data_IF_763499690418
#
_entry.id   IF_763499690418
#
_cell.length_a   1.000
_cell.length_b   1.000
_cell.length_c   1.000
_cell.angle_alpha   90.00
_cell.angle_beta   90.00
_cell.angle_gamma   90.00
#
_symmetry.space_group_name_H-M   'P 1'
#
loop_
_entity.id
_entity.type
_entity.pdbx_description
1 polymer ?
#
# COMPACT_ATOMS: atom_id res chain seq x y z
N UNK A 1 6.21 -22.75 73.09
CA UNK A 1 5.52 -23.58 72.12
C UNK A 1 5.65 -23.17 70.61
N UNK A 2 6.26 -23.49 70.14
CA UNK A 2 6.65 -23.08 68.31
C UNK A 2 5.88 -23.88 67.62
N UNK A 3 4.80 -23.43 66.86
CA UNK A 3 3.72 -23.84 66.00
C UNK A 3 4.76 -23.59 64.32
N UNK A 4 4.97 -24.56 63.96
CA UNK A 4 5.53 -24.61 62.62
C UNK A 4 4.06 -24.78 61.53
N UNK A 5 4.44 -23.49 60.54
CA UNK A 5 3.72 -23.73 59.30
C UNK A 5 4.49 -23.94 58.66
N UNK A 6 3.89 -24.97 57.57
CA UNK A 6 3.95 -25.77 56.13
C UNK A 6 3.01 -25.37 55.16
N UNK A 7 3.60 -24.40 54.51
CA UNK A 7 3.70 -23.60 53.18
C UNK A 7 3.41 -24.93 52.19
N UNK A 8 2.58 -25.38 51.50
CA UNK A 8 2.45 -26.38 50.32
C UNK A 8 2.64 -25.75 49.21
N UNK A 9 3.43 -25.13 48.67
CA UNK A 9 3.78 -24.74 47.34
C UNK A 9 3.06 -25.27 46.02
N UNK A 10 1.67 -24.99 45.64
CA UNK A 10 1.18 -26.06 44.39
C UNK A 10 1.56 -25.46 43.11
N UNK A 11 2.82 -25.93 42.38
CA UNK A 11 3.21 -25.73 41.26
C UNK A 11 2.09 -26.51 39.97
N UNK A 12 1.39 -24.39 39.40
CA UNK A 12 0.42 -25.17 38.57
C UNK A 12 1.73 -24.95 37.08
N UNK A 13 1.85 -26.31 36.45
CA UNK A 13 2.81 -26.66 35.42
C UNK A 13 1.60 -26.16 34.55
N UNK A 14 1.44 -25.35 33.76
CA UNK A 14 1.34 -24.45 32.14
C UNK A 14 1.44 -25.83 31.23
N UNK A 15 0.81 -26.28 30.98
CA UNK A 15 0.85 -27.39 29.68
C UNK A 15 0.21 -26.72 28.67
N UNK A 16 1.30 -26.01 28.14
CA UNK A 16 1.57 -25.74 26.29
C UNK A 16 0.83 -26.49 25.43
N UNK A 17 -0.19 -27.23 25.67
CA UNK A 17 -0.42 -27.99 24.52
C UNK A 17 -0.15 -27.45 23.08
N UNK A 18 0.54 -27.44 22.36
CA UNK A 18 1.62 -27.45 21.24
C UNK A 18 0.57 -28.22 20.08
N UNK A 19 -0.30 -27.75 19.18
CA UNK A 19 -1.28 -28.13 18.68
C UNK A 19 -0.12 -28.70 18.34
N UNK A 20 0.12 -30.08 18.16
CA UNK A 20 0.87 -30.62 16.61
C UNK A 20 0.46 -30.59 15.13
N UNK A 21 1.92 -30.06 14.24
CA UNK A 21 1.64 -29.46 13.37
C UNK A 21 1.07 -30.34 12.43
N UNK A 22 0.06 -30.21 11.67
CA UNK A 22 -0.14 -31.15 10.88
C UNK A 22 0.60 -30.63 9.37
N UNK A 23 0.92 -31.79 9.35
CA UNK A 23 1.88 -31.97 7.56
C UNK A 23 0.84 -31.66 6.53
N UNK A 24 1.37 -30.83 5.48
CA UNK A 24 1.07 -30.59 4.08
C UNK A 24 0.10 -32.18 3.77
N UNK A 25 -1.15 -31.55 2.90
CA UNK A 25 -1.95 -32.61 2.46
C UNK A 25 -1.50 -33.03 1.07
N UNK A 26 -2.04 -34.31 0.20
CA UNK A 26 -1.53 -34.02 -0.84
C UNK A 26 -1.45 -33.48 -1.81
N UNK A 27 -2.73 -32.66 -1.74
CA UNK A 27 -3.08 -31.26 -2.59
C UNK A 27 -1.87 -30.58 -2.40
N UNK A 28 -1.48 -29.59 -1.29
CA UNK A 28 -0.69 -28.80 -0.55
C UNK A 28 0.67 -29.23 -1.06
N UNK A 29 0.86 -30.65 -0.69
CA UNK A 29 2.65 -31.04 -1.68
C UNK A 29 2.44 -31.19 -3.59
N UNK A 30 1.73 -31.26 -4.01
CA UNK A 30 1.69 -31.28 -5.03
C UNK A 30 1.63 -29.44 -5.69
N UNK A 31 0.52 -28.75 -4.94
CA UNK A 31 1.35 -26.88 -4.80
C UNK A 31 2.62 -26.78 -4.79
N UNK A 32 3.34 -27.41 -3.44
CA UNK A 32 4.33 -26.86 -3.42
C UNK A 32 5.76 -27.83 -4.63
N UNK A 33 5.23 -28.72 -4.86
CA UNK A 33 6.25 -29.00 -6.28
C UNK A 33 6.33 -28.68 -7.59
N UNK A 34 4.71 -28.20 -7.53
CA UNK A 34 4.73 -27.13 -9.04
C UNK A 34 5.39 -25.72 -8.90
N UNK A 35 5.27 -25.55 -7.64
CA UNK A 35 5.97 -23.98 -7.39
C UNK A 35 7.41 -24.16 -7.47
N UNK A 36 7.79 -25.39 -7.32
CA UNK A 36 9.42 -25.43 -7.16
C UNK A 36 9.79 -25.99 -8.40
N UNK A 37 8.95 -26.97 -9.87
CA UNK A 37 9.07 -26.65 -10.69
C UNK A 37 9.22 -24.90 -12.16
N UNK A 38 8.61 -24.42 -11.29
CA UNK A 38 8.47 -23.00 -11.68
C UNK A 38 9.05 -22.06 -11.94
N UNK A 39 9.88 -22.46 -10.33
CA UNK A 39 10.75 -21.41 -10.15
C UNK A 39 12.17 -20.48 -11.13
N UNK A 40 12.21 -21.33 -12.35
CA UNK A 40 13.48 -21.32 -13.25
C UNK A 40 12.56 -20.12 -14.23
N UNK A 41 11.27 -20.78 -14.48
CA UNK A 41 10.72 -19.67 -15.30
C UNK A 41 10.25 -18.41 -14.68
N UNK A 42 9.65 -18.69 -13.25
CA UNK A 42 9.58 -17.19 -12.76
C UNK A 42 10.67 -16.06 -12.76
N UNK A 43 11.74 -16.46 -12.33
CA UNK A 43 13.00 -15.65 -12.70
C UNK A 43 13.16 -15.13 -14.01
N UNK A 44 12.83 -16.06 -15.01
CA UNK A 44 13.26 -15.23 -16.15
C UNK A 44 12.21 -14.36 -17.12
N UNK A 45 10.73 -14.92 -15.81
CA UNK A 45 9.39 -13.45 -16.19
C UNK A 45 10.23 -12.13 -15.54
N UNK A 46 10.80 -12.22 -14.07
CA UNK A 46 10.97 -11.21 -13.14
C UNK A 46 12.36 -10.61 -14.19
N UNK A 47 13.10 -11.23 -14.61
CA UNK A 47 14.28 -10.39 -15.88
C UNK A 47 13.64 -9.55 -16.35
N UNK A 48 12.44 -10.35 -17.05
CA UNK A 48 11.43 -9.74 -18.42
C UNK A 48 11.06 -8.62 -18.29
N UNK A 49 10.23 -8.89 -17.52
CA UNK A 49 9.46 -7.74 -16.86
C UNK A 49 9.76 -6.66 -16.55
N UNK A 50 10.90 -6.61 -15.64
CA UNK A 50 12.32 -5.38 -14.89
C UNK A 50 12.45 -4.85 -16.07
N UNK A 51 13.13 -5.54 -16.79
CA UNK A 51 14.04 -4.90 -18.58
C UNK A 51 13.15 -3.90 -19.32
N UNK A 52 11.68 -4.23 -19.04
CA UNK A 52 10.76 -2.71 -19.63
C UNK A 52 10.46 -1.62 -18.38
N UNK A 53 11.09 -0.94 -19.44
CA UNK A 53 10.91 0.74 -18.29
C UNK A 53 9.17 0.63 -18.17
N UNK A 54 8.66 0.88 -17.05
CA UNK A 54 7.45 0.50 -17.11
C UNK A 54 6.92 2.25 -15.43
N UNK A 55 7.82 3.08 -15.51
CA UNK A 55 7.11 4.08 -14.60
C UNK A 55 6.28 5.10 -15.55
N UNK A 56 5.41 5.13 -14.23
CA UNK A 56 3.75 6.03 -14.48
C UNK A 56 3.41 6.58 -15.63
N UNK A 57 4.45 7.59 -15.45
CA UNK A 57 4.31 8.31 -17.13
C UNK A 57 4.39 7.90 -17.68
N UNK A 58 5.16 6.92 -18.42
CA UNK A 58 5.78 6.28 -19.51
C UNK A 58 4.54 5.14 -19.69
N UNK A 59 3.06 5.43 -20.50
CA UNK A 59 2.40 5.07 -20.55
C UNK A 59 2.45 3.72 -21.36
N UNK A 60 3.09 3.74 -22.36
CA UNK A 60 3.95 2.85 -23.57
C UNK A 60 3.90 1.88 -22.61
N UNK A 61 4.90 2.07 -21.75
CA UNK A 61 5.80 1.01 -20.64
C UNK A 61 5.06 0.32 -20.20
N UNK A 62 4.05 1.10 -19.25
CA UNK A 62 3.01 0.17 -18.31
C UNK A 62 2.48 -1.04 -19.14
N UNK A 63 1.74 -0.58 -20.49
CA UNK A 63 1.42 -1.24 -22.04
C UNK A 63 1.76 -2.65 -21.88
N UNK A 64 3.58 -2.32 -22.29
CA UNK A 64 3.91 -3.22 -22.47
C UNK A 64 4.15 -4.37 -21.45
N UNK A 65 4.32 -4.34 -19.93
CA UNK A 65 4.34 -4.88 -18.94
C UNK A 65 2.79 -5.86 -19.21
N UNK A 66 1.90 -4.73 -19.15
CA UNK A 66 0.55 -5.65 -19.36
C UNK A 66 0.78 -6.08 -20.89
N UNK A 67 0.84 -6.38 -21.86
CA UNK A 67 1.43 -6.98 -22.69
C UNK A 67 2.24 -8.50 -22.41
N UNK A 68 3.02 -8.73 -21.40
CA UNK A 68 3.90 -9.98 -21.35
C UNK A 68 2.87 -10.35 -20.18
N UNK A 69 2.10 -9.84 -19.45
CA UNK A 69 2.06 -10.46 -17.64
C UNK A 69 0.00 -11.04 -18.81
N UNK A 70 -0.50 -10.59 -19.37
CA UNK A 70 -2.44 -10.56 -19.66
C UNK A 70 -2.24 -11.98 -20.79
N UNK A 71 -1.47 -12.55 -21.37
CA UNK A 71 -0.97 -13.94 -21.87
C UNK A 71 -0.88 -15.36 -20.93
N UNK A 72 -0.48 -14.90 -19.64
CA UNK A 72 -0.22 -15.80 -18.43
C UNK A 72 -1.17 -15.92 -17.87
N UNK A 73 -2.26 -15.04 -17.38
CA UNK A 73 -3.29 -14.81 -16.78
C UNK A 73 -4.12 -15.68 -17.90
N UNK A 74 -4.51 -15.47 -19.09
CA UNK A 74 -5.09 -16.18 -20.30
C UNK A 74 -5.10 -17.52 -20.41
N UNK A 75 -3.51 -17.73 -20.72
CA UNK A 75 -3.09 -19.49 -20.09
C UNK A 75 -3.62 -20.47 -19.22
N UNK A 76 -4.31 -19.72 -17.97
CA UNK A 76 -4.88 -20.24 -16.67
C UNK A 76 -6.31 -19.88 -16.71
N UNK A 77 -6.86 -19.55 -17.82
CA UNK A 77 -8.39 -19.90 -18.23
C UNK A 77 -8.84 -18.52 -17.77
N UNK A 78 -8.21 -17.44 -16.99
CA UNK A 78 -8.96 -16.28 -16.48
C UNK A 78 -9.29 -15.44 -18.29
N UNK A 79 -10.48 -14.35 -17.94
CA UNK A 79 -10.78 -13.93 -18.81
C UNK A 79 -10.67 -12.49 -18.41
N UNK A 80 -9.90 -11.99 -19.29
CA UNK A 80 -9.01 -10.66 -19.25
C UNK A 80 -9.51 -9.63 -19.68
N UNK A 81 -9.64 -8.90 -19.27
CA UNK A 81 -10.28 -6.97 -19.81
C UNK A 81 -9.38 -5.99 -19.30
N UNK A 82 -8.41 -5.05 -20.55
CA UNK A 82 -8.03 -3.73 -20.39
C UNK A 82 -8.88 -3.05 -20.40
N UNK A 83 -8.62 -2.03 -19.10
CA UNK A 83 -9.75 -0.78 -19.48
C UNK A 83 -8.57 0.46 -19.20
N UNK A 84 -8.43 0.91 -20.42
CA UNK A 84 -7.63 2.25 -20.49
C UNK A 84 -7.98 3.45 -19.72
N UNK A 85 -7.06 4.16 -19.46
CA UNK A 85 -7.14 5.46 -18.15
C UNK A 85 -6.99 6.63 -19.03
N UNK A 86 -6.27 6.43 -20.27
CA UNK A 86 -5.55 7.74 -20.86
C UNK A 86 -5.85 8.61 -20.85
N UNK A 87 -7.17 8.43 -21.28
CA UNK A 87 -8.39 9.72 -21.72
C UNK A 87 -9.36 10.34 -20.32
N UNK A 88 -9.20 9.52 -19.23
CA UNK A 88 -10.28 9.36 -18.07
C UNK A 88 -9.09 10.30 -16.78
N UNK A 89 -7.70 9.76 -16.80
CA UNK A 89 -7.18 9.82 -15.49
C UNK A 89 -5.57 10.78 -16.13
N UNK A 90 -5.39 10.37 -17.25
CA UNK A 90 -3.48 10.63 -18.05
C UNK A 90 -2.94 9.37 -17.40
N UNK A 91 -3.53 8.10 -17.40
CA UNK A 91 -2.55 7.22 -17.04
C UNK A 91 -2.61 6.26 -17.90
N UNK A 92 -2.48 4.58 -17.78
CA UNK A 92 -1.98 3.92 -18.67
C UNK A 92 -3.83 3.06 -18.32
N UNK A 93 -4.01 2.89 -17.38
CA UNK A 93 -4.71 1.82 -17.42
C UNK A 93 -4.60 0.70 -16.20
N UNK A 94 -5.85 -0.08 -15.97
CA UNK A 94 -5.83 -1.26 -15.60
C UNK A 94 -5.78 -2.53 -16.10
N UNK A 95 -5.30 -3.49 -15.64
CA UNK A 95 -6.01 -5.29 -16.33
C UNK A 95 -6.54 -5.84 -15.02
N UNK A 96 -7.70 -6.01 -15.52
CA UNK A 96 -8.77 -6.84 -15.04
C UNK A 96 -8.94 -8.27 -15.46
N UNK A 97 -8.84 -9.33 -14.41
CA UNK A 97 -8.33 -10.71 -15.17
C UNK A 97 -9.55 -11.33 -14.07
N UNK A 98 -10.43 -12.44 -14.22
CA UNK A 98 -11.48 -13.01 -13.64
C UNK A 98 -11.53 -14.45 -13.93
N UNK A 99 -11.66 -15.17 -13.00
CA UNK A 99 -11.42 -16.56 -12.98
C UNK A 99 -12.72 -17.06 -12.16
N UNK A 100 -13.74 -17.89 -12.63
CA UNK A 100 -14.89 -18.23 -12.36
C UNK A 100 -14.49 -19.87 -11.67
N UNK A 101 -15.16 -19.91 -10.65
CA UNK A 101 -14.82 -21.49 -10.46
C UNK A 101 -16.21 -22.33 -10.82
N UNK A 102 -15.55 -23.26 -11.44
CA UNK A 102 -16.57 -24.58 -12.18
C UNK A 102 -17.38 -25.19 -11.16
N UNK A 103 -17.14 -25.49 -9.99
CA UNK A 103 -18.60 -26.13 -9.02
C UNK A 103 -19.50 -25.73 -8.98
N UNK A 104 -20.04 -24.89 -9.85
CA UNK A 104 -21.30 -24.07 -9.84
C UNK A 104 -21.63 -23.02 -8.30
N UNK A 105 -22.53 -22.65 -8.29
CA UNK A 105 -23.07 -21.26 -7.68
C UNK A 105 -23.51 -22.25 -6.04
N UNK A 106 -22.69 -21.53 -5.42
CA UNK A 106 -22.66 -21.97 -3.33
C UNK A 106 -22.04 -23.26 -3.31
N UNK A 107 -20.90 -23.86 -4.41
CA UNK A 107 -20.05 -25.04 -4.10
C UNK A 107 -18.66 -24.31 -3.82
N UNK A 108 -18.38 -23.10 -4.32
CA UNK A 108 -17.44 -22.59 -4.22
C UNK A 108 -17.14 -21.71 -3.14
N UNK A 109 -16.04 -22.24 -2.15
CA UNK A 109 -15.64 -21.08 -0.76
C UNK A 109 -15.59 -19.49 -1.24
N UNK A 110 -14.39 -19.08 -0.60
CA UNK A 110 -14.14 -17.25 -0.70
C UNK A 110 -13.47 -17.21 -1.50
N UNK A 111 -14.60 -15.98 -2.06
CA UNK A 111 -13.86 -14.88 -3.14
C UNK A 111 -12.85 -14.36 -3.58
N UNK A 112 -11.62 -14.22 -4.09
CA UNK A 112 -10.42 -14.14 -4.08
C UNK A 112 -10.34 -12.51 -4.47
N UNK A 113 -9.35 -11.55 -4.20
CA UNK A 113 -9.67 -10.54 -4.75
C UNK A 113 -7.76 -10.10 -4.50
N UNK A 114 -6.59 -10.52 -5.94
CA UNK A 114 -5.68 -10.66 -5.66
C UNK A 114 -5.53 -8.63 -6.63
N UNK A 115 -4.42 -8.37 -6.14
CA UNK A 115 -4.05 -6.85 -5.86
C UNK A 115 -2.29 -6.50 -6.68
N UNK A 116 -2.26 -5.79 -7.19
CA UNK A 116 -0.95 -5.03 -7.32
C UNK A 116 -1.05 -4.37 -8.86
N UNK A 117 0.27 -3.80 -8.89
CA UNK A 117 0.49 -2.58 -10.06
C UNK A 117 1.62 -3.18 -10.95
N UNK A 118 1.83 -2.30 -12.26
CA UNK A 118 2.84 -2.77 -13.12
C UNK A 118 3.30 -1.55 -13.82
N UNK A 119 3.74 -0.57 -13.28
CA UNK A 119 4.17 0.13 -13.32
C UNK A 119 4.72 0.92 -11.66
N UNK A 120 6.23 1.38 -12.25
CA UNK A 120 7.42 2.07 -10.76
C UNK A 120 7.59 3.17 -10.87
N UNK A 121 8.07 3.56 -9.48
CA UNK A 121 8.62 5.40 -10.20
C UNK A 121 9.54 5.54 -10.42
N UNK A 122 10.28 4.26 -10.82
CA UNK A 122 11.24 4.85 -12.06
C UNK A 122 10.73 4.98 -13.49
N UNK A 123 10.96 6.35 -14.18
CA UNK A 123 10.69 7.29 -15.37
C UNK A 123 11.48 6.56 -16.33
N UNK A 124 11.56 6.79 -17.46
CA UNK A 124 12.31 7.22 -18.57
C UNK A 124 13.44 7.92 -18.33
N UNK A 125 13.62 8.96 -17.74
CA UNK A 125 14.63 9.50 -17.26
C UNK A 125 15.71 9.05 -16.41
N UNK A 126 15.22 8.33 -15.40
CA UNK A 126 16.33 7.48 -14.31
C UNK A 126 17.10 6.90 -15.12
N UNK A 127 18.58 6.83 -14.08
CA UNK A 127 19.54 5.96 -14.78
C UNK A 127 19.66 4.31 -14.54
N UNK A 128 18.50 3.82 -13.46
CA UNK A 128 17.92 2.30 -12.90
C UNK A 128 17.38 1.80 -14.00
N UNK A 129 18.15 1.34 -14.82
CA UNK A 129 16.92 0.62 -16.17
C UNK A 129 17.29 -0.91 -16.64
N UNK A 130 17.91 -1.75 -15.57
CA UNK A 130 18.57 -2.47 -15.98
C UNK A 130 18.41 -3.58 -14.48
N UNK A 131 17.76 -4.93 -14.87
CA UNK A 131 18.03 -6.20 -14.01
C UNK A 131 19.13 -6.59 -14.33
N UNK A 132 19.82 -6.80 -13.05
CA UNK A 132 20.83 -7.70 -12.93
C UNK A 132 21.51 -8.26 -11.56
N UNK A 133 22.04 -9.42 -11.14
CA UNK A 133 22.49 -9.89 -10.58
C UNK A 133 23.18 -9.24 -9.61
N UNK A 134 22.96 -9.40 -8.32
CA UNK A 134 23.86 -8.10 -7.51
C UNK A 134 25.48 -9.09 -7.40
N UNK A 135 26.91 -8.65 -7.36
CA UNK A 135 27.66 -9.47 -7.21
C UNK A 135 28.40 -9.69 -5.50
N UNK A 136 28.93 -10.74 -5.45
CA UNK A 136 29.04 -11.35 -4.09
C UNK A 136 27.67 -11.81 -3.15
N UNK A 137 26.80 -11.87 -3.53
CA UNK A 137 25.61 -12.56 -3.20
C UNK A 137 24.93 -13.84 -3.81
N UNK A 138 25.95 -14.39 -4.05
CA UNK A 138 26.10 -16.47 -4.68
C UNK A 138 24.60 -16.19 -5.74
N UNK A 139 24.13 -15.22 -6.60
CA UNK A 139 23.19 -15.11 -6.96
C UNK A 139 21.71 -15.19 -5.96
N UNK A 140 21.36 -14.62 -5.19
CA UNK A 140 20.59 -14.61 -4.46
C UNK A 140 19.70 -13.52 -4.32
N UNK A 141 20.51 -12.35 -4.91
CA UNK A 141 19.96 -10.83 -4.80
C UNK A 141 19.70 -10.60 -6.40
N UNK A 142 18.62 -9.70 -6.68
CA UNK A 142 18.78 -9.33 -8.08
C UNK A 142 18.43 -7.79 -7.96
N UNK A 143 18.84 -6.78 -8.76
CA UNK A 143 18.48 -5.64 -8.70
C UNK A 143 17.90 -5.10 -9.97
N UNK A 144 16.91 -4.11 -9.74
CA UNK A 144 16.18 -3.70 -11.07
C UNK A 144 15.35 -2.84 -10.60
N UNK A 145 15.12 -1.91 -11.84
CA UNK A 145 13.60 -1.14 -11.08
C UNK A 145 12.29 -1.96 -10.84
N UNK A 146 11.14 -1.73 -9.98
CA UNK A 146 10.28 -2.67 -9.74
C UNK A 146 10.80 -3.92 -9.32
N UNK A 147 11.85 -4.48 -8.83
CA UNK A 147 12.44 -6.01 -8.96
C UNK A 147 11.51 -6.51 -7.75
N UNK A 148 11.18 -5.39 -6.28
CA UNK A 148 10.49 -5.62 -5.05
C UNK A 148 9.03 -5.28 -5.26
N UNK A 149 8.92 -3.88 -5.95
CA UNK A 149 8.16 -3.18 -5.94
C UNK A 149 7.44 -2.95 -7.63
N UNK A 150 6.59 -3.41 -7.89
CA UNK A 150 6.39 -4.78 -7.18
C UNK A 150 6.16 -5.76 -8.85
N UNK A 151 7.00 -5.89 -9.12
CA UNK A 151 7.57 -6.81 -10.95
C UNK A 151 7.70 -8.17 -9.80
N UNK A 152 8.63 -8.19 -9.21
CA UNK A 152 8.10 -9.45 -7.84
C UNK A 152 7.41 -10.39 -7.62
N UNK A 153 6.57 -9.73 -6.81
CA UNK A 153 4.87 -9.60 -6.65
C UNK A 153 3.52 -10.16 -7.49
N UNK A 154 4.11 -9.38 -9.05
CA UNK A 154 3.39 -10.24 -10.30
C UNK A 154 3.71 -11.32 -10.55
N UNK A 155 5.06 -11.42 -10.38
CA UNK A 155 5.65 -13.44 -10.47
C UNK A 155 5.58 -13.94 -9.76
N UNK A 156 5.42 -13.60 -8.46
CA UNK A 156 4.63 -14.16 -7.09
C UNK A 156 3.54 -14.49 -7.44
N UNK A 157 2.38 -13.46 -7.74
CA UNK A 157 1.26 -14.02 -7.97
C UNK A 157 0.97 -15.06 -8.88
N UNK A 158 1.51 -15.00 -10.35
CA UNK A 158 1.45 -16.10 -11.39
C UNK A 158 2.33 -17.09 -11.26
N UNK A 159 2.85 -17.53 -10.64
CA UNK A 159 3.73 -18.80 -9.97
C UNK A 159 2.92 -19.22 -8.84
N UNK A 160 1.74 -18.65 -7.88
CA UNK A 160 1.33 -19.66 -7.36
C UNK A 160 -0.17 -19.85 -7.69
N UNK A 161 -0.34 -19.03 -8.98
CA UNK A 161 -1.98 -19.13 -9.52
C UNK A 161 -1.52 -20.61 -10.47
N UNK A 162 -0.32 -20.43 -11.18
CA UNK A 162 -0.03 -21.49 -12.03
C UNK A 162 0.28 -22.77 -11.27
N UNK A 163 1.12 -22.98 -9.94
CA UNK A 163 1.23 -24.34 -9.07
C UNK A 163 -0.53 -24.81 -8.61
N UNK A 164 -1.07 -24.08 -8.42
CA UNK A 164 -2.97 -24.48 -8.26
C UNK A 164 -3.13 -24.74 -9.45
N UNK A 165 -3.25 -24.18 -10.58
CA UNK A 165 -3.49 -24.97 -11.90
C UNK A 165 -2.83 -26.68 -12.29
N UNK A 166 -1.77 -26.52 -11.86
CA UNK A 166 -0.78 -27.84 -12.29
C UNK A 166 -1.04 -28.69 -10.78
N UNK A 167 -1.70 -28.21 -9.70
CA UNK A 167 -2.24 -29.17 -8.80
C UNK A 167 -3.97 -29.25 -8.80
N UNK A 168 -4.40 -28.81 -10.23
CA UNK A 168 -6.07 -29.61 -10.18
C UNK A 168 -6.79 -28.56 -9.52
N UNK A 169 -6.43 -27.61 -8.94
CA UNK A 169 -7.33 -26.97 -7.78
C UNK A 169 -7.60 -25.29 -8.07
N UNK A 170 -7.17 -24.34 -9.26
CA UNK A 170 -7.42 -23.71 -9.73
C UNK A 170 -8.87 -22.95 -10.01
N UNK A 171 -9.56 -24.39 -10.59
CA UNK A 171 -10.44 -24.40 -11.11
C UNK A 171 -11.86 -24.61 -10.65
N UNK A 172 -11.78 -24.81 -8.87
CA UNK A 172 -12.50 -24.82 -7.81
C UNK A 172 -12.41 -23.48 -7.29
N UNK A 173 -11.01 -22.54 -7.65
CA UNK A 173 -11.56 -20.94 -6.75
C UNK A 173 -11.79 -20.08 -8.04
N UNK A 174 -12.85 -18.84 -7.13
CA UNK A 174 -13.35 -17.87 -7.42
C UNK A 174 -12.47 -16.51 -7.37
N UNK A 175 -11.68 -16.15 -8.22
CA UNK A 175 -10.79 -15.41 -8.02
C UNK A 175 -10.47 -14.05 -9.29
N UNK A 176 -10.51 -12.62 -8.64
CA UNK A 176 -10.76 -11.71 -9.42
C UNK A 176 -9.25 -10.86 -9.37
N UNK A 177 -8.27 -10.38 -10.72
CA UNK A 177 -7.21 -10.20 -10.00
C UNK A 177 -7.17 -8.47 -10.52
N UNK A 178 -6.85 -7.81 -9.90
CA UNK A 178 -6.68 -6.37 -10.26
C UNK A 178 -5.65 -5.71 -10.32
N UNK A 179 -4.65 -5.34 -11.30
CA UNK A 179 -3.52 -4.25 -11.78
C UNK A 179 -3.55 -3.25 -12.15
N UNK A 180 -3.49 -2.74 -11.20
CA UNK A 180 -3.50 -0.63 -12.01
C UNK A 180 -1.90 -0.58 -12.11
N UNK A 181 -2.17 0.62 -13.34
CA UNK A 181 -1.09 0.70 -13.84
C UNK A 181 -0.36 2.39 -13.85
N UNK A 182 -1.03 3.03 -12.47
CA UNK A 182 -0.69 3.89 -11.88
C UNK A 182 -0.49 3.91 -10.62
N UNK A 183 -0.20 3.11 -9.61
CA UNK A 183 -0.02 3.05 -8.10
C UNK A 183 0.75 4.07 -7.65
N UNK A 184 1.98 4.02 -8.23
CA UNK A 184 3.32 5.24 -7.22
C UNK A 184 2.98 6.54 -7.80
N UNK A 185 2.01 6.67 -8.75
CA UNK A 185 1.54 8.06 -9.34
C UNK A 185 0.35 8.71 -10.22
N UNK A 186 -0.60 7.84 -8.92
CA UNK A 186 -2.20 8.28 -9.38
C UNK A 186 -2.91 8.88 -10.29
N UNK A 187 -3.75 8.46 -10.97
CA UNK A 187 -4.42 9.43 -12.01
C UNK A 187 -5.50 9.87 -11.08
N UNK A 188 -6.24 11.18 -11.78
CA UNK A 188 -6.80 11.89 -11.13
C UNK A 188 -8.35 12.25 -12.14
N UNK A 189 -9.39 12.02 -11.75
CA UNK A 189 -9.57 11.54 -10.06
C UNK A 189 -9.73 10.49 -9.66
N UNK A 190 -8.92 10.39 -8.53
CA UNK A 190 -8.50 8.71 -7.64
C UNK A 190 -10.14 8.03 -7.87
N UNK A 191 -11.30 8.17 -7.76
CA UNK A 191 -12.64 7.76 -7.45
C UNK A 191 -12.49 7.14 -9.61
N UNK A 192 -12.13 7.04 -10.01
CA UNK A 192 -12.07 6.77 -11.38
C UNK A 192 -11.29 6.12 -11.91
N UNK A 193 -10.13 6.44 -10.72
CA UNK A 193 -8.98 5.21 -11.46
C UNK A 193 -8.62 4.00 -10.40
N UNK A 194 -9.27 4.51 -9.37
CA UNK A 194 -9.47 3.02 -8.58
C UNK A 194 -10.98 2.61 -8.88
N UNK A 195 -11.41 2.56 -10.19
CA UNK A 195 -13.00 2.05 -10.35
C UNK A 195 -13.43 0.90 -10.00
N UNK A 196 -12.61 0.37 -10.86
CA UNK A 196 -12.36 -1.04 -11.34
C UNK A 196 -12.10 -1.82 -9.99
N UNK A 197 -11.17 -1.50 -8.93
CA UNK A 197 -10.49 -1.82 -7.84
C UNK A 197 -11.41 -1.99 -6.55
N UNK A 198 -12.46 -0.76 -6.88
CA UNK A 198 -13.31 -0.83 -5.51
C UNK A 198 -14.50 -1.56 -5.92
N UNK A 199 -14.77 -1.31 -7.65
CA UNK A 199 -16.15 -2.41 -8.21
C UNK A 199 -15.54 -4.28 -7.75
N UNK A 200 -14.22 -4.56 -7.32
CA UNK A 200 -13.99 -5.76 -7.32
C UNK A 200 -13.94 -5.76 -5.91
N UNK A 201 -13.47 -4.86 -5.28
CA UNK A 201 -13.73 -4.98 -3.42
C UNK A 201 -15.26 -5.32 -3.20
N UNK A 202 -16.35 -4.97 -3.73
CA UNK A 202 -17.46 -5.51 -3.07
C UNK A 202 -18.24 -6.50 -3.76
N UNK A 203 -17.18 -7.50 -4.61
CA UNK A 203 -17.77 -8.69 -4.61
C UNK A 203 -16.75 -9.68 -4.26
N UNK A 204 -15.81 -9.44 -3.94
CA UNK A 204 -14.91 -10.58 -3.33
C UNK A 204 -15.19 -10.59 -1.66
N UNK A 205 -14.42 -11.57 -1.02
CA UNK A 205 -14.29 -11.74 0.30
C UNK A 205 -13.19 -11.42 1.18
N UNK A 206 -12.02 -11.59 0.31
CA UNK A 206 -10.53 -11.47 0.96
C UNK A 206 -10.00 -10.66 -0.26
N UNK A 207 -9.03 -9.91 0.20
CA UNK A 207 -7.90 -9.10 -0.94
C UNK A 207 -6.66 -9.78 -0.30
N UNK A 208 -5.88 -10.00 -1.40
CA UNK A 208 -4.05 -10.06 -0.91
C UNK A 208 -3.50 -9.24 -2.15
N UNK A 209 -2.89 -8.38 -1.40
CA UNK A 209 -2.03 -7.20 -1.87
C UNK A 209 -0.76 -7.85 -1.91
N UNK A 210 -0.05 -8.09 -3.20
CA UNK A 210 1.06 -8.76 -3.85
C UNK A 210 2.26 -7.59 -3.52
N UNK A 211 2.21 -6.78 -3.25
CA UNK A 211 2.83 -5.64 -2.61
C UNK A 211 4.46 -6.18 -2.59
N UNK A 212 5.24 -5.50 -1.86
CA UNK A 212 6.77 -5.76 -1.48
C UNK A 212 6.51 -6.92 -0.21
N UNK A 213 6.57 -7.81 -0.14
CA UNK A 213 6.67 -8.21 1.12
C UNK A 213 8.30 -7.64 2.13
N UNK A 214 8.06 -7.54 3.57
CA UNK A 214 9.64 -6.96 4.39
C UNK A 214 10.26 -8.59 4.50
N UNK A 215 11.34 -8.46 4.63
CA UNK A 215 12.41 -9.27 5.49
C UNK A 215 13.47 -8.82 6.08
N UNK A 216 12.99 -8.50 7.30
CA UNK A 216 13.34 -7.77 8.34
C UNK A 216 14.92 -8.43 8.91
N UNK A 217 16.28 -7.74 8.63
CA UNK A 217 17.48 -7.92 8.70
C UNK A 217 18.11 -8.73 7.48
N UNK A 218 17.83 -8.15 6.38
CA UNK A 218 18.22 -8.24 5.12
C UNK A 218 18.22 -9.97 4.65
N UNK A 219 18.29 -10.52 3.76
CA UNK A 219 18.47 -11.67 2.79
C UNK A 219 18.56 -12.94 3.68
N UNK A 220 19.04 -12.86 5.21
CA UNK A 220 19.16 -14.05 6.07
C UNK A 220 18.25 -13.67 6.91
N UNK A 221 17.08 -12.78 6.74
CA UNK A 221 16.37 -12.25 8.08
C UNK A 221 15.15 -12.90 8.54
N UNK A 222 14.36 -12.26 8.85
CA UNK A 222 13.03 -12.66 9.45
C UNK A 222 11.85 -11.78 8.40
N UNK A 223 10.78 -12.98 8.02
CA UNK A 223 9.88 -12.33 6.43
C UNK A 223 8.71 -11.97 7.50
N UNK A 224 8.48 -10.70 7.15
CA UNK A 224 7.18 -10.17 7.84
C UNK A 224 6.16 -9.35 6.67
N UNK A 225 4.79 -9.55 7.33
CA UNK A 225 3.41 -9.20 6.71
C UNK A 225 2.48 -8.20 7.06
N UNK A 226 2.40 -7.44 6.83
CA UNK A 226 1.13 -6.20 6.80
C UNK A 226 -0.31 -6.65 6.68
N UNK A 227 -1.10 -6.09 8.18
CA UNK A 227 -3.01 -6.24 8.07
C UNK A 227 -3.26 -4.47 8.45
N UNK A 228 -2.34 -3.56 8.20
CA UNK A 228 -2.89 -2.02 7.56
C UNK A 228 -1.89 -1.50 6.35
N UNK A 229 -2.47 -0.57 6.10
CA UNK A 229 -1.57 0.12 5.87
C UNK A 229 -1.73 2.08 5.71
N UNK A 230 -0.75 3.18 5.76
CA UNK A 230 -1.14 3.91 6.47
C UNK A 230 -2.61 5.10 5.33
N UNK A 231 -2.85 5.63 5.52
CA UNK A 231 -3.55 6.83 4.52
C UNK A 231 -2.72 8.17 4.29
N UNK A 232 -3.13 7.80 3.14
CA UNK A 232 -2.02 9.64 2.69
C UNK A 232 -2.72 10.18 1.74
N UNK A 233 -3.19 11.81 2.19
CA UNK A 233 -3.85 12.92 1.88
C UNK A 233 -3.02 13.91 2.01
N UNK A 234 -3.53 14.79 0.77
CA UNK A 234 -2.53 15.85 0.70
C UNK A 234 -3.50 17.02 0.97
N UNK A 235 -3.45 18.55 1.68
CA UNK A 235 -4.22 19.68 2.19
C UNK A 235 -3.54 20.99 1.45
N UNK A 236 -4.63 21.78 1.18
CA UNK A 236 -4.03 22.84 0.93
C UNK A 236 -4.86 23.94 1.93
N UNK A 237 -3.88 24.63 2.00
CA UNK A 237 -4.68 25.83 3.46
C UNK A 237 -4.42 27.49 2.88
N UNK A 238 -5.35 28.39 2.87
CA UNK A 238 -5.40 29.78 2.17
C UNK A 238 -5.56 30.35 3.37
N UNK A 239 -4.94 31.62 3.81
CA UNK A 239 -4.91 32.25 4.75
C UNK A 239 -4.98 34.17 3.86
N UNK A 240 -6.06 34.43 4.13
CA UNK A 240 -6.42 36.04 3.80
C UNK A 240 -6.55 36.97 4.88
N UNK A 241 -6.11 38.30 4.22
CA UNK A 241 -6.01 39.15 5.39
C UNK A 241 -6.10 40.98 4.79
N UNK A 242 -6.67 42.03 5.64
CA UNK A 242 -6.54 43.13 4.58
C UNK A 242 -4.91 43.61 4.35
N UNK A 243 -4.73 44.17 3.63
CA UNK A 243 -3.54 44.76 3.51
C UNK A 243 -3.78 46.72 3.74
N UNK A 244 -2.35 46.99 4.24
CA UNK A 244 -2.60 48.37 4.32
C UNK A 244 -0.81 48.96 4.92
N UNK A 245 -1.25 49.77 5.21
CA UNK A 245 0.32 50.12 6.33
C UNK A 245 0.65 49.58 7.50
N UNK A 246 1.97 48.97 7.47
CA UNK A 246 1.99 48.14 8.98
C UNK A 246 2.02 48.74 10.43
N UNK A 247 1.91 50.22 9.89
CA UNK A 247 1.41 51.08 11.42
C UNK A 247 0.07 50.77 12.03
N UNK A 248 -0.62 50.24 10.33
CA UNK A 248 -2.42 49.78 11.42
C UNK A 248 -2.44 48.23 11.41
N UNK A 249 -1.28 47.90 11.58
CA UNK A 249 -1.29 45.95 12.03
C UNK A 249 -1.81 45.96 13.72
N UNK A 250 -3.06 44.83 13.80
CA UNK A 250 -3.35 44.42 14.93
C UNK A 250 -4.42 45.38 15.62
N UNK A 251 -4.63 46.72 14.49
CA UNK A 251 -5.92 47.38 14.82
C UNK A 251 -6.80 47.39 14.60
N UNK A 252 -8.39 47.82 14.80
CA UNK A 252 -9.49 47.15 14.81
C UNK A 252 -9.89 47.13 13.93
N UNK A 253 -9.47 48.35 12.66
CA UNK A 253 -9.81 48.63 11.21
C UNK A 253 -9.19 47.42 10.00
N UNK A 254 -8.02 47.20 10.83
CA UNK A 254 -6.95 46.68 9.71
C UNK A 254 -6.95 44.62 10.35
N UNK A 255 -6.64 44.68 11.31
CA UNK A 255 -6.65 43.10 12.25
C UNK A 255 -5.31 42.81 11.89
N UNK A 256 -4.95 41.90 11.58
CA UNK A 256 -3.73 41.34 11.66
C UNK A 256 -2.96 40.43 10.64
N UNK A 257 -3.71 40.48 9.55
CA UNK A 257 -3.24 40.26 7.87
C UNK A 257 -2.53 38.69 8.30
N UNK A 258 -2.62 38.18 6.74
CA UNK A 258 -3.00 36.69 6.48
C UNK A 258 -1.78 35.89 7.35
N UNK A 259 -0.29 36.25 6.99
CA UNK A 259 0.59 35.78 7.58
C UNK A 259 0.55 35.18 9.51
N UNK A 260 -0.19 35.70 10.01
CA UNK A 260 -0.48 36.15 11.50
C UNK A 260 -1.51 35.00 11.73
N UNK A 261 -2.37 34.90 10.60
CA UNK A 261 -3.46 33.99 10.51
C UNK A 261 -2.95 32.45 10.22
N UNK A 262 -2.24 32.37 8.95
CA UNK A 262 -1.47 31.29 8.89
C UNK A 262 -0.60 30.48 9.77
N UNK A 263 0.02 31.32 10.38
CA UNK A 263 1.13 31.08 11.83
C UNK A 263 0.07 30.63 12.47
N UNK A 264 -1.00 31.24 12.94
CA UNK A 264 -1.42 30.68 14.10
C UNK A 264 -2.45 29.04 13.80
N UNK A 265 -2.90 29.30 12.84
CA UNK A 265 -3.04 28.00 12.25
C UNK A 265 -2.18 26.73 12.68
N UNK A 266 -1.26 26.99 11.87
CA UNK A 266 -0.14 25.85 11.65
C UNK A 266 0.43 25.87 13.47
N UNK A 267 0.61 26.67 14.19
CA UNK A 267 0.70 26.07 15.30
C UNK A 267 -0.17 25.37 16.34
N UNK A 268 -1.27 25.78 16.18
CA UNK A 268 -2.46 25.03 16.69
C UNK A 268 -2.45 22.94 15.83
N UNK A 269 -2.33 23.05 14.80
CA UNK A 269 -2.64 22.20 14.17
C UNK A 269 -1.02 21.47 15.09
N UNK A 270 0.29 21.98 14.97
CA UNK A 270 1.80 21.41 15.97
C UNK A 270 1.02 21.20 17.24
N UNK A 271 -0.06 21.76 18.01
CA UNK A 271 -0.48 21.22 19.23
C UNK A 271 -1.36 20.82 19.83
N UNK A 272 -2.60 21.12 18.86
CA UNK A 272 -3.66 20.16 19.11
C UNK A 272 -4.16 19.11 18.37
N UNK A 273 -3.22 18.84 17.67
CA UNK A 273 -3.57 17.27 16.61
C UNK A 273 -2.72 16.37 17.13
N UNK A 274 -1.60 16.40 17.71
CA UNK A 274 -0.54 15.43 18.04
C UNK A 274 -1.59 14.45 18.69
N UNK A 275 -1.22 12.73 17.86
CA UNK A 275 -1.60 11.53 18.66
C UNK A 275 -0.99 10.49 17.98
N UNK A 276 -0.88 9.07 18.94
CA UNK A 276 -0.56 8.16 18.14
C UNK A 276 -0.81 7.62 16.77
N UNK A 277 0.64 7.34 15.84
CA UNK A 277 0.44 6.72 14.92
C UNK A 277 0.19 8.19 13.33
N UNK A 278 -0.75 9.27 13.98
CA UNK A 278 -0.58 10.29 13.24
C UNK A 278 0.47 11.33 12.90
N UNK A 279 0.85 11.52 11.26
CA UNK A 279 1.83 12.30 11.35
C UNK A 279 1.43 13.25 10.13
N UNK A 280 1.52 14.44 9.64
CA UNK A 280 1.53 15.43 9.30
C UNK A 280 2.57 16.02 8.99
N UNK A 281 2.62 17.30 7.72
CA UNK A 281 4.22 17.62 7.38
C UNK A 281 3.12 19.29 6.82
N UNK A 282 4.10 20.03 6.57
CA UNK A 282 4.05 21.34 5.62
C UNK A 282 5.21 21.39 4.82
N UNK A 283 4.86 20.90 3.69
CA UNK A 283 5.59 20.62 3.03
C UNK A 283 5.99 22.33 2.06
N UNK A 284 5.20 23.35 2.31
CA UNK A 284 5.06 24.61 1.66
C UNK A 284 4.63 25.66 2.33
N UNK A 285 5.18 26.93 2.81
CA UNK A 285 4.86 27.87 3.02
C UNK A 285 4.99 29.02 1.99
N UNK A 286 4.41 29.90 1.56
CA UNK A 286 4.30 31.16 1.19
C UNK A 286 3.68 32.44 1.66
N UNK A 287 3.97 33.48 1.62
CA UNK A 287 3.47 34.58 2.29
C UNK A 287 3.58 36.08 2.19
N UNK A 288 3.07 36.42 1.54
CA UNK A 288 3.19 38.55 1.31
C UNK A 288 2.27 39.40 1.05
N UNK A 289 2.48 40.06 -0.42
CA UNK A 289 1.71 40.70 -0.79
C UNK A 289 1.00 40.16 -2.22
N UNK A 290 1.52 39.41 -2.51
CA UNK A 290 1.06 38.11 -3.35
C UNK A 290 1.68 36.15 -2.78
N UNK A 291 1.30 35.68 -3.23
CA UNK A 291 1.40 33.89 -2.45
C UNK A 291 0.62 33.34 -3.65
N UNK A 292 1.33 32.62 -4.28
CA UNK A 292 1.02 31.78 -5.55
C UNK A 292 1.76 30.71 -5.79
N UNK A 293 1.06 29.51 -5.90
CA UNK A 293 1.39 28.01 -6.17
C UNK A 293 1.96 28.09 -7.37
N UNK A 294 3.00 27.33 -7.96
CA UNK A 294 2.90 26.79 -9.59
C UNK A 294 1.78 25.51 -9.66
N UNK A 295 1.92 25.30 -10.77
CA UNK A 295 0.67 24.30 -11.19
C UNK A 295 0.69 22.47 -10.96
N UNK A 296 2.20 22.57 -10.42
CA UNK A 296 2.32 20.96 -9.78
C UNK A 296 2.13 21.07 -8.16
N UNK A 297 1.91 21.98 -7.69
CA UNK A 297 1.75 22.52 -6.12
C UNK A 297 3.26 22.08 -5.38
N UNK A 298 4.45 21.79 -5.92
CA UNK A 298 5.75 21.83 -5.72
C UNK A 298 6.87 22.91 -5.24
N UNK A 299 5.95 23.78 -5.36
CA UNK A 299 6.72 25.53 -5.45
C UNK A 299 6.10 26.08 -5.70
N UNK A 300 5.94 27.89 -5.44
CA UNK A 300 5.42 29.03 -6.16
C UNK A 300 6.05 29.94 -6.23
N UNK A 301 5.30 31.39 -5.63
CA UNK A 301 6.61 32.88 -5.52
C UNK A 301 5.61 33.24 -5.00
N UNK A 302 6.26 34.23 -3.81
CA UNK A 302 5.97 35.28 -3.16
C UNK A 302 6.63 36.64 -3.28
N UNK A 303 5.68 37.61 -3.01
CA UNK A 303 6.32 38.94 -3.00
C UNK A 303 6.36 39.75 -1.71
N UNK A 304 6.65 40.78 -1.34
CA UNK A 304 6.01 41.29 -0.70
C UNK A 304 7.39 43.09 0.22
N UNK A 305 6.51 43.68 0.70
CA UNK A 305 7.16 44.69 1.57
C UNK A 305 7.29 45.29 3.04
N UNK A 306 8.42 45.05 3.56
CA UNK A 306 8.55 45.54 5.39
C UNK A 306 7.52 46.02 5.98
N UNK A 307 6.82 47.53 4.78
CA UNK A 307 5.68 48.04 5.81
C UNK A 307 4.20 48.07 5.14
N UNK A 308 3.96 47.12 4.96
CA UNK A 308 2.83 46.60 4.61
C UNK A 308 2.05 45.01 4.95
N UNK A 309 1.26 45.08 5.31
CA UNK A 309 0.51 43.83 5.97
C UNK A 309 0.00 42.96 5.01
N UNK A 310 0.41 41.58 4.59
CA UNK A 310 0.55 40.84 4.11
C UNK A 310 -1.15 40.54 3.73
N UNK A 311 -1.71 40.33 2.54
CA UNK A 311 -3.20 39.98 2.35
C UNK A 311 -3.29 38.45 2.57
N UNK A 312 -2.12 37.75 1.52
CA UNK A 312 -2.01 36.85 1.50
C UNK A 312 -1.04 35.59 1.99
N UNK A 313 -1.51 34.70 2.40
CA UNK A 313 -0.75 33.42 2.82
C UNK A 313 -1.41 31.96 2.38
N UNK A 314 -0.23 31.02 1.97
CA UNK A 314 -0.60 29.78 1.37
C UNK A 314 0.22 28.65 1.62
N UNK A 315 0.07 27.34 1.96
CA UNK A 315 1.01 26.55 2.72
C UNK A 315 0.25 25.01 2.16
N UNK A 316 0.96 24.01 1.73
CA UNK A 316 0.36 22.66 1.14
C UNK A 316 1.33 21.52 2.17
N UNK A 317 0.73 20.65 2.80
CA UNK A 317 0.91 19.49 3.65
C UNK A 317 0.73 18.09 3.17
N UNK A 318 0.90 16.87 3.92
CA UNK A 318 0.69 15.79 3.93
C UNK A 318 0.18 15.66 5.01
N UNK A 319 -1.12 14.64 4.79
CA UNK A 319 -1.55 13.90 6.21
C UNK A 319 -1.47 12.55 6.39
N UNK A 320 -1.03 11.81 7.11
CA UNK A 320 -0.96 10.14 7.09
C UNK A 320 -1.87 9.92 8.59
N UNK A 321 -2.54 8.77 8.47
CA UNK A 321 -3.57 8.31 9.63
C UNK A 321 -3.37 6.47 9.22
N UNK A 322 -3.35 6.39 10.61
CA UNK A 322 -4.14 4.54 10.63
C UNK A 322 -5.04 3.60 10.45
N UNK A 323 -6.53 4.61 10.30
CA UNK A 323 -7.62 4.22 9.98
C UNK A 323 -8.35 5.31 9.94
N UNK A 324 -9.64 5.10 9.29
CA UNK A 324 -10.68 5.64 8.80
C UNK A 324 -10.93 6.91 9.94
N UNK A 325 -11.13 6.15 10.86
CA UNK A 325 -12.23 7.19 11.76
C UNK A 325 -11.03 8.30 12.56
N UNK A 326 -9.99 7.94 12.49
CA UNK A 326 -8.44 8.88 12.40
C UNK A 326 -8.70 9.99 11.29
N UNK A 327 -8.25 9.21 10.45
CA UNK A 327 -8.91 10.73 8.78
C UNK A 327 -10.11 11.56 9.13
N UNK A 328 -11.34 10.95 9.44
CA UNK A 328 -12.29 11.92 9.52
C UNK A 328 -11.98 12.58 11.28
N UNK A 329 -11.98 12.13 12.41
CA UNK A 329 -11.14 13.13 13.28
C UNK A 329 -10.46 14.18 13.06
N UNK A 330 -9.25 13.60 12.67
CA UNK A 330 -8.40 15.08 12.51
C UNK A 330 -8.80 15.75 10.95
N UNK A 331 -9.38 15.42 10.14
CA UNK A 331 -10.14 16.36 9.31
C UNK A 331 -10.75 17.75 9.48
N UNK A 332 -11.53 17.00 10.55
CA UNK A 332 -12.54 17.98 11.30
C UNK A 332 -11.83 18.47 12.59
N UNK A 333 -10.90 18.01 12.73
CA UNK A 333 -10.14 18.92 13.67
C UNK A 333 -9.55 20.24 13.01
N UNK A 334 -9.00 20.09 12.44
CA UNK A 334 -8.38 21.01 11.29
C UNK A 334 -9.25 21.87 10.60
N UNK A 335 -10.78 21.40 10.48
CA UNK A 335 -11.51 22.83 9.65
C UNK A 335 -11.69 23.32 11.22
N UNK A 336 -12.17 22.58 12.17
CA UNK A 336 -12.34 23.68 13.09
C UNK A 336 -11.26 24.52 13.54
N UNK A 337 -10.02 24.62 13.42
CA UNK A 337 -9.55 25.59 13.78
C UNK A 337 -8.67 26.48 12.80
N UNK A 338 -9.05 25.93 11.62
CA UNK A 338 -9.47 26.75 10.09
C UNK A 338 -10.37 28.08 10.31
N UNK A 339 -11.27 27.46 11.32
CA UNK A 339 -12.50 28.35 11.47
C UNK A 339 -12.50 29.00 12.02
N UNK A 340 -11.58 29.04 12.95
CA UNK A 340 -11.54 30.06 13.91
C UNK A 340 -10.39 31.62 13.50
N UNK A 341 -10.82 32.58 13.13
CA UNK A 341 -10.09 33.09 12.41
C UNK A 341 -9.86 34.74 13.49
N UNK A 342 -8.24 35.22 13.49
CA UNK A 342 -8.05 36.61 14.07
C UNK A 342 -8.53 37.66 13.47
N UNK A 343 -8.59 38.54 14.40
CA UNK A 343 -9.50 39.89 13.55
C UNK A 343 -8.84 40.14 12.21
N UNK A 344 -9.86 40.05 11.39
CA UNK A 344 -9.97 40.78 9.83
C UNK A 344 -9.00 40.45 9.01
N UNK A 345 -9.36 38.62 9.09
CA UNK A 345 -8.60 37.71 8.63
C UNK A 345 -9.69 36.68 8.09
N UNK A 346 -9.43 36.05 7.26
CA UNK A 346 -9.94 34.48 6.74
C UNK A 346 -9.00 33.53 6.26
N UNK A 347 -9.50 32.34 6.46
CA UNK A 347 -8.42 31.17 5.88
C UNK A 347 -9.95 29.88 5.81
N UNK A 348 -8.97 29.26 4.64
CA UNK A 348 -9.89 27.64 3.94
C UNK A 348 -8.86 27.09 4.10
N UNK A 349 -9.16 25.56 3.88
CA UNK A 349 -8.21 24.14 3.72
C UNK A 349 -9.30 23.48 3.13
N UNK A 350 -8.56 22.86 2.02
CA UNK A 350 -8.99 21.99 1.10
C UNK A 350 -8.01 20.62 1.30
N UNK A 351 -8.97 19.20 1.48
CA UNK A 351 -8.51 18.50 1.35
C UNK A 351 -8.44 17.36 -0.02
N UNK A 352 -7.20 17.01 -0.82
CA UNK A 352 -7.40 16.41 -2.21
C UNK A 352 -8.08 14.87 -2.11
N UNK A 353 -8.24 14.38 -3.00
CA UNK A 353 -8.46 12.92 -2.88
C UNK A 353 -7.22 11.87 -2.66
N UNK A 354 -7.30 10.93 -2.17
CA UNK A 354 -5.83 10.40 -2.23
C UNK A 354 -6.39 9.24 -1.29
N UNK A 355 -5.36 8.17 -0.77
CA UNK A 355 -5.02 6.81 -0.31
C UNK A 355 -5.94 6.87 1.22
N UNK A 356 -7.13 6.05 1.20
CA UNK A 356 -7.57 5.84 2.48
C UNK A 356 -6.78 5.02 3.38
N UNK A 357 -7.26 5.11 4.56
CA UNK A 357 -6.24 3.88 5.89
C UNK A 357 -6.71 2.96 5.78
N UNK A 358 -6.04 1.59 5.56
CA UNK A 358 -6.43 0.55 6.08
C UNK A 358 -5.84 0.32 7.57
N UNK A 359 -7.02 0.18 8.16
CA UNK A 359 -6.64 0.09 9.65
C UNK A 359 -6.46 -1.65 10.27
N UNK A 360 -6.12 -2.31 10.87
CA UNK A 360 -5.77 -3.85 11.09
C UNK A 360 -7.32 -4.11 12.48
N UNK A 361 -8.19 -4.85 11.31
CA UNK A 361 -9.50 -5.49 11.87
C UNK A 361 -9.27 -7.02 12.03
N UNK A 362 -10.42 -7.60 13.38
CA UNK A 362 -10.07 -9.00 13.45
C UNK A 362 -10.78 -9.96 12.48
N UNK A 363 -10.72 -9.34 11.07
CA UNK A 363 -11.62 -10.00 10.59
C UNK A 363 -9.72 -10.26 9.54
N UNK A 364 -8.88 -9.11 9.16
CA UNK A 364 -8.05 -9.64 8.48
C UNK A 364 -6.54 -10.03 9.66
N UNK A 365 -7.00 -9.71 10.65
CA UNK A 365 -6.24 -10.88 11.66
C UNK A 365 -7.07 -12.52 11.51
N UNK A 366 -7.90 -12.44 11.10
CA UNK A 366 -8.39 -13.91 10.78
C UNK A 366 -7.36 -14.21 9.78
N UNK A 367 -7.17 -13.67 8.66
CA UNK A 367 -6.70 -13.87 7.22
C UNK A 367 -5.49 -14.72 7.70
N UNK A 368 -4.56 -13.85 8.43
CA UNK A 368 -3.43 -13.78 9.27
C UNK A 368 -2.81 -14.82 9.88
N UNK A 369 -3.96 -15.34 10.67
CA UNK A 369 -4.09 -16.56 11.37
C UNK A 369 -3.76 -17.74 10.71
N UNK A 370 -4.63 -17.61 8.96
CA UNK A 370 -4.93 -18.75 8.19
C UNK A 370 -3.09 -18.80 7.70
N UNK A 371 -2.60 -17.63 7.24
CA UNK A 371 -1.22 -17.56 6.37
C UNK A 371 0.01 -18.15 7.09
N UNK A 372 -0.47 -18.00 8.86
CA UNK A 372 0.36 -18.52 9.77
C UNK A 372 0.47 -20.40 10.21
N UNK A 373 -0.63 -20.56 10.16
CA UNK A 373 -1.12 -21.87 9.69
C UNK A 373 -0.54 -22.16 8.67
N UNK A 374 -0.18 -22.07 7.31
CA UNK A 374 -0.03 -21.94 6.15
C UNK A 374 1.48 -22.23 6.67
N UNK A 375 2.47 -21.25 6.92
CA UNK A 375 3.66 -21.63 7.78
C UNK A 375 4.00 -22.81 8.20
N UNK A 376 3.34 -22.74 8.88
CA UNK A 376 3.35 -23.64 10.47
C UNK A 376 3.68 -25.20 9.10
N UNK A 377 2.61 -25.40 8.65
CA UNK A 377 2.34 -26.77 7.56
C UNK A 377 3.18 -27.00 6.62
N UNK A 378 3.75 -25.67 6.11
CA UNK A 378 5.13 -25.52 5.17
C UNK A 378 6.55 -25.78 5.96
N UNK A 379 6.71 -25.53 7.05
CA UNK A 379 7.87 -25.92 7.82
C UNK A 379 8.37 -24.33 7.80
N UNK A 380 7.37 -23.47 7.71
CA UNK A 380 8.18 -21.77 7.75
C UNK A 380 8.25 -21.57 9.04
N UNK A 381 8.86 -20.28 9.50
CA UNK A 381 8.54 -19.72 10.50
C UNK A 381 7.58 -18.24 10.34
N UNK A 382 6.73 -18.44 11.81
CA UNK A 382 5.97 -17.43 11.72
C UNK A 382 6.66 -16.16 11.25
N UNK A 383 5.33 -15.23 10.05
CA UNK A 383 5.98 -13.62 9.72
C UNK A 383 5.58 -12.82 10.88
N UNK A 384 6.26 -12.19 11.10
CA UNK A 384 6.08 -10.63 11.99
C UNK A 384 4.96 -9.81 11.11
N UNK A 385 4.40 -8.81 12.04
CA UNK A 385 3.47 -8.24 11.85
C UNK A 385 4.30 -7.06 11.89
N UNK A 386 4.51 -6.27 10.83
CA UNK A 386 4.96 -4.74 10.70
C UNK A 386 3.85 -3.98 10.96
N UNK A 387 4.07 -2.85 12.02
CA UNK A 387 3.66 -1.26 12.54
C UNK A 387 3.04 -0.91 11.40
N UNK A 388 1.88 -0.52 10.97
CA UNK A 388 1.46 0.20 10.18
C UNK A 388 1.98 1.64 10.06
N UNK A 389 2.20 1.95 10.76
CA UNK A 389 2.81 3.61 11.15
C UNK A 389 4.30 3.41 10.56
N UNK A 390 4.82 2.44 10.28
CA UNK A 390 6.07 2.09 9.59
C UNK A 390 5.93 1.99 7.79
N UNK A 391 4.61 1.72 7.43
CA UNK A 391 4.01 1.28 6.06
C UNK A 391 3.90 2.72 5.26
N UNK A 392 3.80 2.67 4.05
CA UNK A 392 3.31 3.67 2.83
C UNK A 392 1.67 3.56 2.67
N UNK A 393 1.32 4.05 2.27
CA UNK A 393 -0.23 3.52 1.44
C UNK A 393 -0.10 2.69 0.44
N UNK A 394 -1.02 2.09 -0.03
CA UNK A 394 -1.81 0.75 -1.49
C UNK A 394 -2.69 0.74 -1.54
N UNK A 395 -3.07 0.21 -2.58
CA UNK A 395 -4.17 0.13 -3.63
C UNK A 395 -5.52 -0.70 -2.38
N UNK A 396 -4.96 -1.80 -1.84
CA UNK A 396 -5.88 -2.38 -1.23
C UNK A 396 -6.75 -1.74 -0.12
N UNK A 397 -5.90 -0.40 0.49
CA UNK A 397 -6.94 0.67 1.26
C UNK A 397 -8.13 0.70 0.95
N UNK A 398 -8.18 1.16 -0.49
CA UNK A 398 -9.77 1.28 -1.41
C UNK A 398 -10.68 -0.03 -1.19
N UNK A 399 -10.09 -0.68 -1.04
CA UNK A 399 -11.17 -2.09 -0.70
C UNK A 399 -11.49 -2.61 0.75
N UNK A 400 -10.83 -1.99 1.75
CA UNK A 400 -10.30 -2.28 3.57
C UNK A 400 -11.74 -2.26 4.07
N UNK A 401 -12.61 -1.19 3.77
CA UNK A 401 -14.16 -1.27 3.83
C UNK A 401 -14.66 -2.05 3.65
N UNK A 402 -14.46 -2.83 2.80
CA UNK A 402 -15.86 -3.75 2.41
C UNK A 402 -15.20 -5.29 2.30
N UNK A 403 -13.72 -5.52 2.37
CA UNK A 403 -13.84 -6.72 2.97
C UNK A 403 -11.93 -6.60 3.80
N UNK A 404 -11.72 -8.41 4.27
CA UNK A 404 -10.42 -8.41 5.03
C UNK A 404 -8.95 -8.37 4.17
N UNK A 405 -8.08 -8.13 4.06
CA UNK A 405 -6.81 -8.64 3.65
C UNK A 405 -6.07 -8.41 4.23
N UNK A 406 -4.67 -9.00 3.21
CA UNK A 406 -3.22 -9.18 3.45
C UNK A 406 -2.27 -8.20 2.44
N UNK A 407 -1.43 -7.91 3.26
CA UNK A 407 -0.63 -6.21 2.47
C UNK A 407 0.92 -7.01 2.71
N UNK A 408 1.85 -7.26 1.45
CA UNK A 408 3.30 -7.60 1.38
C UNK A 408 3.56 -9.03 1.16
N UNK A 409 2.45 -9.48 0.12
CA UNK A 409 2.76 -11.16 -0.07
C UNK A 409 3.38 -11.26 -0.75
N UNK A 410 3.42 -10.56 -1.92
CA UNK A 410 4.37 -10.52 -2.77
C UNK A 410 6.04 -10.84 -2.71
N UNK A 411 6.72 -10.54 -3.42
CA UNK A 411 8.31 -10.81 -3.36
C UNK A 411 8.98 -9.79 -2.44
N UNK A 412 9.55 -10.45 -1.63
CA UNK A 412 10.78 -9.69 -0.16
C UNK A 412 12.20 -8.82 -1.24
N UNK A 413 12.34 -7.63 -0.86
CA UNK A 413 13.46 -7.14 -0.31
C UNK A 413 13.42 -5.81 0.05
N UNK A 414 14.61 -5.17 -0.61
CA UNK A 414 15.05 -3.76 -0.13
C UNK A 414 15.02 -2.14 -1.15
N UNK A 415 14.87 -1.18 -0.68
CA UNK A 415 15.84 -0.36 -1.29
C UNK A 415 14.16 0.23 -2.18
N UNK A 416 13.22 -0.11 -1.92
CA UNK A 416 12.38 0.07 -2.48
C UNK A 416 11.88 1.69 -2.98
N UNK A 417 11.82 2.75 -4.47
CA UNK A 417 11.59 4.08 -4.82
C UNK A 417 13.08 4.16 -4.72
N UNK A 418 13.76 3.52 -4.18
CA UNK A 418 15.60 4.15 -4.40
C UNK A 418 16.37 3.41 -5.29
N UNK A 419 17.44 4.22 -6.52
CA UNK A 419 18.29 3.58 -7.12
C UNK A 419 19.03 1.93 -6.20
N UNK A 420 19.24 1.44 -6.94
CA UNK A 420 19.79 -0.11 -6.37
C UNK A 420 18.62 -0.68 -5.58
N UNK A 421 17.39 -0.36 -5.75
CA UNK A 421 16.03 -1.54 -4.92
C UNK A 421 16.63 -2.99 -6.05
N UNK A 422 16.45 -3.61 -4.84
CA UNK A 422 17.08 -5.53 -4.86
C UNK A 422 15.65 -6.38 -4.46
N UNK A 423 15.77 -7.00 -4.95
CA UNK A 423 14.56 -8.34 -4.96
C UNK A 423 15.74 -10.13 -4.06
N UNK A 424 15.31 -10.36 -3.16
CA UNK A 424 15.68 -11.93 -2.61
C UNK A 424 15.40 -12.74 -3.68
N UNK A 425 15.77 -13.38 -4.58
CA UNK A 425 15.45 -14.65 -5.49
C UNK A 425 14.63 -15.35 -4.79
N UNK A 426 15.15 -16.29 -3.48
CA UNK A 426 14.94 -17.15 -2.99
C UNK A 426 13.63 -17.23 -2.24
N UNK A 427 12.88 -15.46 -2.32
CA UNK A 427 11.63 -15.19 -1.75
C UNK A 427 10.80 -15.78 -2.69
N UNK A 428 10.87 -15.56 -4.10
CA UNK A 428 10.03 -15.88 -5.05
C UNK A 428 9.38 -17.12 -4.51
N UNK A 429 9.78 -18.57 -4.76
CA UNK A 429 9.19 -19.68 -4.66
C UNK A 429 9.12 -19.87 -3.33
N UNK A 430 9.05 -19.10 -1.78
CA UNK A 430 8.94 -19.22 -0.84
C UNK A 430 6.83 -18.60 -0.53
N UNK A 431 7.42 -17.09 -1.33
CA UNK A 431 6.21 -16.28 -1.36
C UNK A 431 4.85 -17.48 -1.81
N UNK A 432 5.20 -17.66 -3.27
CA UNK A 432 4.57 -18.74 -4.17
C UNK A 432 3.89 -19.35 -3.43
N UNK A 433 4.87 -20.66 -2.41
CA UNK A 433 4.22 -21.48 -1.94
C UNK A 433 3.12 -21.10 -1.14
N UNK A 434 3.62 -20.01 -0.38
CA UNK A 434 2.73 -19.65 0.72
C UNK A 434 1.40 -19.21 0.38
N UNK A 435 1.54 -18.41 -1.01
CA UNK A 435 -0.38 -17.76 -1.01
C UNK A 435 -1.06 -18.77 -1.93
N UNK A 436 0.06 -19.67 -2.87
CA UNK A 436 -0.79 -20.76 -3.63
C UNK A 436 -1.36 -21.75 -2.36
N UNK A 437 -0.98 -21.83 -1.24
CA UNK A 437 -2.03 -22.78 -0.25
C UNK A 437 -2.68 -21.92 0.39
N UNK A 438 -2.47 -20.80 0.77
CA UNK A 438 -3.19 -19.93 1.43
C UNK A 438 -4.19 -19.74 0.63
N UNK A 439 -4.61 -19.28 -0.75
CA UNK A 439 -5.77 -19.58 -1.71
C UNK A 439 -6.32 -20.42 -1.56
N UNK A 440 -5.84 -21.70 -1.89
CA UNK A 440 -6.40 -22.88 -1.80
C UNK A 440 -7.00 -23.00 -0.68
N UNK A 441 -6.61 -23.25 0.67
CA UNK A 441 -7.45 -23.30 1.77
C UNK A 441 -8.33 -22.05 1.82
N UNK A 442 -8.21 -21.06 1.42
CA UNK A 442 -9.39 -19.88 1.15
C UNK A 442 -10.70 -20.57 0.33
N UNK A 443 -10.30 -20.62 -1.23
CA UNK A 443 -11.17 -21.19 -1.70
C UNK A 443 -11.77 -22.49 -1.87
N UNK A 444 -10.99 -22.87 -0.27
CA UNK A 444 -12.51 -24.23 0.18
C UNK A 444 -13.24 -23.88 0.91
N UNK A 445 -12.98 -22.66 1.92
CA UNK A 445 -13.72 -22.87 3.45
C UNK A 445 -14.73 -21.86 2.77
N UNK A 446 -16.17 -22.31 3.57
CA UNK A 446 -17.09 -21.91 3.27
C UNK A 446 -17.51 -20.29 4.19
#
# INVERSE_FOLDING_TARGET
MAKTFVSALFALGLVCSGAAQQPPTATETAIVKAVDAEAPAAAALLEKIVNINSGTMNLAGVVKVKDVIEPEFAALGFKTKWVPMDQLTGRAGDLVAEHACSLGSGKCGRKLLLIGHMDTVFELSSTFQKYSIVPGTNGRVATGPGTADMKGGLVVMLSALKAMKAAGVLDTAEITVVLSGDEERHGNPVSVARGDLIAAGKRNDVALEFENASRNGGVDGTDAVRIGRRGSISWKLEATGKTGHSSGVFGKSMGYGAIYEMVRILDQFRTELPEPGLTYNVGLLLGGATAERNADDTGGTATGKTNVIPPAAIANGDLRTLNEDQTVRIKGKMEAIVRDHLPGTSARIEFAEGYPAMGATPASEAVLARLQDVNATLGYAREEVTDPAFGGAGDIAFVAQYLPGLVGVGAMGAGAHAEGETVYLDSLPIQAKRMAVLMYRLSTEK
#
